data_IF_298581421057
#
_entry.id   IF_298581421057
#
_cell.length_a   1.000
_cell.length_b   1.000
_cell.length_c   1.000
_cell.angle_alpha   90.00
_cell.angle_beta   90.00
_cell.angle_gamma   90.00
#
_symmetry.space_group_name_H-M   'P 1'
#
loop_
_entity.id
_entity.type
_entity.pdbx_description
1 polymer ?
#
# COMPACT_ATOMS: atom_id res chain seq x y z
N UNK A 1 9.31 -9.28 -3.95
CA UNK A 1 8.31 -9.24 -5.03
C UNK A 1 7.89 -9.68 -6.43
N UNK A 2 6.99 -10.31 -6.48
CA UNK A 2 6.64 -10.75 -8.00
C UNK A 2 5.38 -10.14 -8.94
N UNK A 3 6.10 -9.40 -9.91
CA UNK A 3 5.18 -8.84 -10.87
C UNK A 3 4.14 -9.40 -11.81
N UNK A 4 2.85 -9.60 -11.46
CA UNK A 4 1.85 -10.53 -12.41
C UNK A 4 1.75 -9.73 -13.63
N UNK A 5 1.74 -8.53 -13.73
CA UNK A 5 1.48 -8.11 -15.19
C UNK A 5 1.20 -6.50 -15.07
N UNK A 6 1.49 -5.55 -16.29
CA UNK A 6 0.49 -4.88 -16.13
C UNK A 6 -1.17 -4.41 -16.14
N UNK A 7 -1.83 -3.73 -15.76
CA UNK A 7 -2.53 -3.62 -15.41
C UNK A 7 -3.20 -1.70 -15.62
N UNK A 8 -4.58 -2.04 -16.10
CA UNK A 8 -5.16 -0.91 -16.61
C UNK A 8 -5.24 -0.01 -15.11
N UNK A 9 -5.75 1.62 -15.16
CA UNK A 9 -5.73 1.95 -13.83
C UNK A 9 -7.44 1.68 -13.54
N UNK A 10 -8.15 1.75 -14.48
CA UNK A 10 -9.64 1.27 -14.86
C UNK A 10 -9.54 0.10 -13.78
N UNK A 11 -8.78 -1.33 -13.97
CA UNK A 11 -8.81 -2.38 -13.42
C UNK A 11 -8.77 -1.98 -11.80
N UNK A 12 -7.50 -1.46 -11.31
CA UNK A 12 -7.05 -0.87 -10.47
C UNK A 12 -8.26 0.44 -9.44
N UNK A 13 -8.53 1.49 -10.13
CA UNK A 13 -9.81 1.52 -10.18
C UNK A 13 -11.30 0.83 -9.68
N UNK A 14 -11.92 0.05 -10.41
CA UNK A 14 -12.52 -1.09 -10.28
C UNK A 14 -12.34 -1.70 -8.76
N UNK A 15 -11.21 -2.61 -8.61
CA UNK A 15 -10.65 -3.27 -7.69
C UNK A 15 -11.14 -2.18 -5.80
N UNK A 16 -10.29 -1.23 -5.99
CA UNK A 16 -10.47 -0.11 -5.19
C UNK A 16 -11.81 0.00 -4.45
N UNK A 17 -12.63 0.01 -5.47
CA UNK A 17 -14.43 0.64 -5.11
C UNK A 17 -14.70 -0.81 -4.60
N UNK A 18 -14.29 -1.74 -4.94
CA UNK A 18 -15.40 -2.86 -4.26
C UNK A 18 -14.87 -3.51 -3.54
N UNK A 19 -13.04 -3.05 -2.99
CA UNK A 19 -12.87 -2.94 -1.72
C UNK A 19 -13.05 -1.90 -0.09
N UNK A 20 -13.81 -1.00 -1.37
CA UNK A 20 -14.12 -0.02 -0.41
C UNK A 20 -15.16 1.22 -0.66
N UNK A 21 -16.71 0.44 -0.53
CA UNK A 21 -17.32 1.14 -0.59
C UNK A 21 -17.57 2.55 -0.03
N UNK A 22 -17.97 3.60 -0.90
CA UNK A 22 -17.84 4.88 -1.08
C UNK A 22 -18.92 5.28 0.36
N UNK A 23 -20.59 4.50 -0.03
CA UNK A 23 -21.63 4.98 0.76
C UNK A 23 -21.62 3.82 2.15
N UNK A 24 -20.37 3.07 2.38
CA UNK A 24 -20.65 2.51 3.79
C UNK A 24 -20.98 3.70 4.66
N UNK A 25 -22.05 3.93 5.83
CA UNK A 25 -22.96 4.48 6.80
C UNK A 25 -21.61 4.55 7.71
N UNK A 26 -20.32 5.05 7.97
CA UNK A 26 -19.37 5.39 9.27
C UNK A 26 -19.13 6.91 9.12
N UNK A 27 -18.79 7.32 10.41
CA UNK A 27 -18.52 8.64 10.83
C UNK A 27 -17.35 8.58 10.14
N UNK A 28 -16.28 7.53 9.74
CA UNK A 28 -14.39 7.63 9.50
C UNK A 28 -15.05 7.30 8.63
N UNK A 29 -15.26 7.43 7.04
CA UNK A 29 -15.12 7.33 5.78
C UNK A 29 -14.14 7.97 5.04
N UNK A 30 -12.95 7.69 5.14
CA UNK A 30 -11.89 8.42 4.55
C UNK A 30 -11.56 7.94 2.93
N UNK A 31 -13.01 7.06 2.33
CA UNK A 31 -12.22 6.52 1.26
C UNK A 31 -12.04 7.70 -0.20
N UNK A 32 -12.60 8.42 0.28
CA UNK A 32 -12.55 9.49 -0.63
C UNK A 32 -11.00 9.61 -1.29
N UNK A 33 -10.43 10.32 -0.28
CA UNK A 33 -8.79 10.46 0.22
C UNK A 33 -8.19 9.45 -0.70
N UNK A 34 -8.26 8.37 -0.42
CA UNK A 34 -7.77 6.90 -1.07
C UNK A 34 -7.83 7.09 -2.27
N UNK A 35 -9.21 7.02 -3.03
CA UNK A 35 -9.29 7.26 -4.30
C UNK A 35 -8.49 8.54 -5.22
N UNK A 36 -8.35 9.49 -4.40
CA UNK A 36 -7.72 10.81 -4.91
C UNK A 36 -6.62 10.51 -4.57
N UNK A 37 -5.79 10.04 -3.66
CA UNK A 37 -4.33 9.36 -4.09
C UNK A 37 -3.98 8.29 -5.07
N UNK A 38 -5.22 7.57 -5.15
CA UNK A 38 -4.69 6.60 -6.76
C UNK A 38 -5.22 7.20 -8.07
N UNK A 39 -5.52 8.42 -8.35
CA UNK A 39 -5.72 9.12 -9.45
C UNK A 39 -4.25 10.13 -9.55
N UNK A 40 -3.97 11.00 -8.41
CA UNK A 40 -2.79 11.89 -8.26
C UNK A 40 -1.66 10.52 -8.84
N UNK A 41 -1.70 9.05 -8.13
CA UNK A 41 -0.09 8.19 -8.82
C UNK A 41 -0.31 7.95 -10.34
N UNK A 42 -1.83 7.91 -10.40
CA UNK A 42 -2.11 7.87 -11.88
C UNK A 42 -1.23 8.70 -12.59
N UNK A 43 -1.61 10.14 -12.75
CA UNK A 43 -1.30 11.32 -13.21
C UNK A 43 0.02 11.26 -13.29
N UNK A 44 0.66 11.04 -12.29
CA UNK A 44 2.50 11.44 -11.91
C UNK A 44 2.72 10.04 -12.42
N UNK A 45 2.72 8.77 -12.62
CA UNK A 45 3.36 7.65 -13.37
C UNK A 45 2.68 6.80 -14.52
N UNK A 46 1.77 6.81 -14.57
CA UNK A 46 0.94 6.28 -15.90
C UNK A 46 1.10 5.06 -16.02
N UNK A 47 1.38 4.24 -15.31
CA UNK A 47 1.94 3.15 -15.22
C UNK A 47 1.50 2.04 -14.29
N UNK A 48 0.45 1.16 -14.35
CA UNK A 48 0.30 0.11 -12.80
C UNK A 48 0.57 -1.22 -13.39
N UNK A 49 1.04 -1.94 -12.30
CA UNK A 49 1.11 -3.05 -12.23
C UNK A 49 0.37 -3.81 -11.31
N UNK A 50 0.10 -5.20 -11.40
CA UNK A 50 -0.27 -6.34 -10.16
C UNK A 50 0.49 -6.81 -10.11
N UNK A 51 0.89 -7.01 -9.04
CA UNK A 51 2.27 -7.68 -8.15
C UNK A 51 1.37 -8.77 -6.83
N UNK A 52 2.14 -9.77 -6.55
CA UNK A 52 2.10 -10.43 -5.22
C UNK A 52 3.29 -10.07 -4.64
N UNK A 53 2.99 -9.43 -3.53
CA UNK A 53 3.89 -8.88 -2.43
C UNK A 53 4.09 -9.81 -1.38
N UNK A 54 5.44 -10.21 -0.28
CA UNK A 54 5.40 -11.35 0.20
C UNK A 54 5.00 -10.50 1.40
N UNK A 55 5.33 -11.19 2.63
CA UNK A 55 5.20 -10.59 3.87
C UNK A 55 5.76 -9.47 4.07
N UNK A 56 7.34 -10.05 3.92
CA UNK A 56 8.75 -8.89 4.37
C UNK A 56 8.48 -7.88 3.24
N UNK A 57 8.31 -7.93 2.42
CA UNK A 57 7.97 -6.60 1.40
C UNK A 57 7.04 -6.06 1.99
N UNK A 58 5.99 -6.26 2.44
CA UNK A 58 4.56 -5.58 3.00
C UNK A 58 5.01 -4.56 4.50
N UNK A 59 6.40 -5.66 4.96
CA UNK A 59 6.31 -4.44 6.28
C UNK A 59 7.55 -3.53 6.13
N UNK A 60 7.91 -3.61 5.51
CA UNK A 60 8.97 -2.51 4.00
C UNK A 60 7.58 -1.62 3.69
N UNK A 61 6.80 -1.60 3.15
CA UNK A 61 6.12 -0.41 2.83
C UNK A 61 6.09 0.53 3.83
N UNK A 62 6.31 1.94 3.05
CA UNK A 62 6.81 3.11 4.07
C UNK A 62 4.83 3.76 4.12
N UNK A 63 4.67 4.19 5.11
CA UNK A 63 3.76 4.84 5.22
C UNK A 63 3.65 6.35 5.22
N UNK A 64 2.91 6.94 4.62
CA UNK A 64 3.16 8.90 4.94
C UNK A 64 2.53 8.85 6.08
N UNK A 65 2.20 10.69 6.73
CA UNK A 65 1.61 11.09 7.93
C UNK A 65 0.31 10.34 8.24
N UNK A 66 0.32 10.01 9.71
CA UNK A 66 -0.76 9.63 9.18
C UNK A 66 -1.62 10.19 10.89
N UNK A 67 -2.42 11.31 11.18
CA UNK A 67 -2.94 11.65 12.53
C UNK A 67 -4.03 10.97 12.80
N UNK A 68 -4.74 10.29 13.47
CA UNK A 68 -6.15 9.55 14.05
C UNK A 68 -6.77 10.34 13.31
N UNK A 69 -8.13 9.77 13.09
CA UNK A 69 -9.05 10.93 13.11
C UNK A 69 -9.75 10.85 14.08
N UNK A 70 -9.78 12.58 14.40
CA UNK A 70 -10.38 13.10 15.60
C UNK A 70 -8.88 12.96 16.89
N UNK A 71 -7.98 12.33 16.17
CA UNK A 71 -7.07 11.81 17.61
C UNK A 71 -6.04 12.96 17.69
N UNK A 72 -5.15 13.07 19.07
CA UNK A 72 -4.56 13.80 19.69
C UNK A 72 -2.89 13.43 19.21
N UNK A 73 -2.73 12.29 18.72
CA UNK A 73 -0.95 11.40 18.79
C UNK A 73 -0.90 11.03 17.33
N UNK A 74 -0.05 11.48 16.02
CA UNK A 74 0.43 10.92 15.32
C UNK A 74 0.73 8.98 15.35
N UNK A 75 -0.26 8.72 14.28
CA UNK A 75 0.45 6.87 14.49
C UNK A 75 1.45 6.68 12.87
N UNK A 76 1.28 7.78 12.29
CA UNK A 76 2.32 7.77 11.49
C UNK A 76 2.92 9.06 11.10
N UNK A 77 4.56 9.63 12.45
CA UNK A 77 4.96 10.64 12.16
C UNK A 77 5.33 11.23 10.25
N UNK A 78 5.10 12.60 10.72
CA UNK A 78 5.25 13.27 9.08
C UNK A 78 6.29 13.18 8.27
N UNK A 79 7.39 12.29 8.89
CA UNK A 79 8.75 11.83 8.58
C UNK A 79 8.62 10.68 7.82
N UNK A 80 7.52 10.05 8.25
CA UNK A 80 6.82 8.49 7.48
C UNK A 80 7.63 7.55 8.34
N UNK A 81 6.71 6.47 8.42
CA UNK A 81 7.38 5.06 8.93
C UNK A 81 7.11 3.96 8.59
N UNK A 82 7.96 2.74 8.35
CA UNK A 82 7.35 1.38 7.34
C UNK A 82 6.39 0.60 8.52
N UNK A 83 5.73 0.38 7.79
CA UNK A 83 4.21 -0.86 8.07
C UNK A 83 4.57 -1.69 9.70
N UNK A 84 6.16 -2.18 9.66
CA UNK A 84 6.82 -2.88 10.98
C UNK A 84 7.32 -1.42 11.65
N UNK A 85 7.68 -0.19 11.08
CA UNK A 85 7.90 0.65 11.88
C UNK A 85 6.51 1.00 12.97
N UNK A 86 5.68 1.29 12.54
CA UNK A 86 4.75 1.52 12.67
C UNK A 86 3.86 0.53 14.05
N UNK A 87 3.69 -0.47 13.48
CA UNK A 87 3.36 -1.95 14.43
C UNK A 87 4.34 -2.04 15.86
N UNK A 88 5.34 -1.69 15.74
CA UNK A 88 6.51 -1.45 16.76
C UNK A 88 6.10 -0.68 17.80
N UNK A 89 6.01 0.83 17.14
CA UNK A 89 5.25 2.00 17.70
C UNK A 89 3.73 1.85 18.83
N UNK A 90 2.95 1.03 18.08
CA UNK A 90 1.88 0.49 18.72
C UNK A 90 2.10 -0.66 19.98
N UNK A 91 2.71 -1.57 19.49
CA UNK A 91 3.32 -2.44 20.50
C UNK A 91 4.09 -1.68 21.89
N UNK A 92 4.70 -0.59 21.65
CA UNK A 92 5.64 0.27 23.03
C UNK A 92 4.75 0.84 23.62
N UNK A 93 3.69 1.34 22.56
CA UNK A 93 2.77 2.71 23.24
C UNK A 93 1.50 2.43 23.23
N UNK A 94 0.65 1.06 23.25
CA UNK A 94 -0.25 0.88 22.42
C UNK A 94 -1.56 1.61 23.64
N UNK A 95 -1.52 1.15 24.92
CA UNK A 95 -1.92 1.92 25.98
C UNK A 95 -2.42 3.35 25.72
N UNK A 96 -1.34 4.10 25.30
CA UNK A 96 -1.81 5.47 25.38
C UNK A 96 -2.06 6.03 24.16
N UNK A 97 -1.87 5.50 22.91
CA UNK A 97 -1.91 5.37 21.30
C UNK A 97 -3.34 5.20 21.39
N UNK A 98 -4.00 4.56 22.05
CA UNK A 98 -5.38 3.88 21.52
C UNK A 98 -6.22 4.94 22.99
N UNK A 99 -6.02 5.78 23.71
CA UNK A 99 -6.52 6.12 24.49
C UNK A 99 -6.90 7.68 23.58
N UNK A 100 -5.65 8.33 23.22
CA UNK A 100 -5.19 9.85 22.14
C UNK A 100 -5.81 9.44 20.81
N UNK A 101 -6.30 7.92 20.38
CA UNK A 101 -6.57 7.76 18.98
C UNK A 101 -7.86 6.32 18.62
N UNK A 102 -8.84 6.80 19.10
CA UNK A 102 -9.78 5.50 19.91
C UNK A 102 -10.18 5.13 18.82
N UNK A 103 -10.54 5.89 17.50
CA UNK A 103 -11.56 5.53 15.76
C UNK A 103 -9.72 4.74 15.72
N UNK A 104 -8.67 4.95 15.01
CA UNK A 104 -7.81 3.83 14.62
C UNK A 104 -7.87 3.02 15.70
N UNK A 105 -7.87 2.71 16.79
CA UNK A 105 -7.91 1.38 17.85
C UNK A 105 -8.82 0.80 17.13
N UNK A 106 -9.80 1.19 17.29
CA UNK A 106 -11.59 0.76 16.44
C UNK A 106 -11.25 0.31 15.26
N UNK A 107 -10.15 0.67 13.99
CA UNK A 107 -10.26 0.40 13.06
C UNK A 107 -9.51 -0.71 13.16
N UNK A 108 -8.34 -0.56 13.93
CA UNK A 108 -7.16 -1.49 13.38
C UNK A 108 -7.56 -3.46 14.70
N UNK A 109 -8.69 -2.88 15.51
CA UNK A 109 -9.08 -4.33 16.10
C UNK A 109 -9.73 -4.83 15.33
N UNK A 110 -10.75 -3.87 14.26
CA UNK A 110 -11.56 -4.75 13.09
C UNK A 110 -10.73 -5.14 11.97
N UNK A 111 -10.02 -4.72 11.65
CA UNK A 111 -9.34 -5.19 10.60
C UNK A 111 -8.26 -6.06 10.58
N UNK A 112 -7.75 -6.78 11.96
CA UNK A 112 -6.70 -7.52 12.61
C UNK A 112 -7.61 -9.02 11.53
N UNK A 113 -8.87 -9.16 11.80
CA UNK A 113 -9.74 -9.99 11.19
C UNK A 113 -10.24 -10.58 9.61
N UNK A 114 -10.01 -9.10 9.52
CA UNK A 114 -10.63 -9.05 8.00
C UNK A 114 -9.66 -9.53 7.02
N UNK A 115 -10.29 -10.09 5.20
CA UNK A 115 -9.75 -10.55 4.53
C UNK A 115 -8.63 -9.73 3.99
N UNK A 116 -7.35 -10.51 3.59
CA UNK A 116 -6.43 -10.12 2.99
C UNK A 116 -7.01 -9.21 1.26
N UNK A 117 -7.30 -8.44 1.71
CA UNK A 117 -7.33 -7.50 0.17
C UNK A 117 -6.63 -6.78 -0.65
N UNK A 118 -6.37 -6.67 -2.01
CA UNK A 118 -5.27 -5.60 -2.25
C UNK A 118 -5.20 -4.44 -1.57
N UNK A 119 -3.31 -4.18 -1.85
CA UNK A 119 -2.99 -2.77 -1.28
C UNK A 119 -3.17 -1.94 -2.37
N UNK A 120 -2.96 -0.61 -2.92
CA UNK A 120 -2.50 0.51 -3.31
C UNK A 120 -1.19 1.16 -2.64
N UNK A 121 -0.22 1.06 -4.20
CA UNK A 121 1.25 1.71 -3.49
C UNK A 121 1.70 2.39 -4.91
N UNK A 122 2.85 3.23 -4.40
CA UNK A 122 3.57 3.61 -5.48
C UNK A 122 5.05 3.63 -5.45
N UNK A 123 5.66 3.66 -6.65
CA UNK A 123 7.21 4.14 -6.51
C UNK A 123 7.79 5.05 -5.73
N UNK A 124 6.83 6.05 -5.66
CA UNK A 124 7.44 6.98 -5.14
C UNK A 124 5.62 8.13 -4.56
N UNK A 125 6.64 9.03 -3.95
CA UNK A 125 5.14 10.02 -2.71
C UNK A 125 4.25 10.77 -3.97
N UNK A 126 3.34 10.74 -3.93
CA UNK A 126 2.20 11.62 -5.00
C UNK A 126 2.40 13.35 -4.06
N UNK A 127 2.20 13.76 -4.74
CA UNK A 127 1.27 15.36 -4.42
C UNK A 127 0.19 15.44 -3.86
N UNK A 128 0.53 15.03 -2.03
CA UNK A 128 -0.32 15.05 -1.29
C UNK A 128 0.19 15.95 0.27
N UNK A 129 -0.60 16.53 1.49
CA UNK A 129 0.02 17.13 2.44
C UNK A 129 0.83 15.92 3.39
N UNK A 130 0.64 15.01 3.12
CA UNK A 130 0.33 13.63 4.04
C UNK A 130 2.00 13.09 3.77
N UNK A 131 2.50 13.46 2.09
CA UNK A 131 3.62 12.93 1.23
C UNK A 131 4.36 14.14 1.95
N UNK A 132 4.67 15.40 1.32
CA UNK A 132 5.05 16.24 2.06
C UNK A 132 6.62 16.50 2.68
N UNK A 133 6.73 16.22 3.93
CA UNK A 133 7.75 15.75 5.21
C UNK A 133 8.31 14.50 4.60
N UNK A 134 8.02 13.33 4.12
CA UNK A 134 8.03 12.37 3.59
C UNK A 134 9.48 11.67 3.77
N UNK A 135 10.35 11.59 4.63
CA UNK A 135 12.11 10.99 4.11
C UNK A 135 12.33 10.54 3.17
N UNK A 136 11.51 9.30 2.69
CA UNK A 136 11.97 8.15 1.33
C UNK A 136 11.05 8.91 0.78
N UNK A 137 11.92 8.94 -0.44
CA UNK A 137 11.42 9.50 -2.08
C UNK A 137 10.95 8.41 -2.82
N UNK A 138 11.34 6.95 -2.49
CA UNK A 138 11.65 6.19 -3.26
C UNK A 138 11.58 4.92 -2.84
N UNK A 139 10.47 3.90 -3.61
CA UNK A 139 11.02 2.12 -2.98
C UNK A 139 9.18 2.20 -2.95
N UNK A 140 8.35 1.45 -2.31
CA UNK A 140 7.32 0.83 -1.78
C UNK A 140 6.39 2.16 -0.87
N UNK A 141 5.45 3.04 -1.37
CA UNK A 141 5.38 4.02 -0.81
C UNK A 141 3.64 4.08 -0.74
N UNK A 142 3.07 3.96 0.41
CA UNK A 142 1.21 3.49 0.35
C UNK A 142 1.11 4.20 0.11
N UNK A 143 -0.45 3.99 -0.35
CA UNK A 143 -1.58 5.06 -1.01
C UNK A 143 -2.60 4.73 -0.33
N UNK A 144 -3.00 3.22 -0.11
CA UNK A 144 -4.15 2.75 0.52
C UNK A 144 -4.05 1.81 1.12
N UNK A 145 -4.77 1.11 2.45
CA UNK A 145 -4.57 0.35 3.44
C UNK A 145 -3.63 0.72 4.96
N UNK A 146 -3.54 1.20 4.96
CA UNK A 146 -2.62 1.63 5.95
C UNK A 146 -3.15 0.98 7.82
N UNK A 147 -4.53 1.35 8.17
CA UNK A 147 -5.20 0.34 8.83
C UNK A 147 -4.57 -0.96 9.16
N UNK A 148 -5.50 -1.79 7.81
CA UNK A 148 -4.87 -3.43 6.92
C UNK A 148 -3.57 -3.51 6.91
N UNK A 149 -2.71 -3.04 6.81
CA UNK A 149 -1.53 -3.45 6.58
C UNK A 149 -0.81 -3.36 8.20
N UNK A 150 -1.17 -2.20 9.02
CA UNK A 150 -0.43 -2.60 10.49
C UNK A 150 -1.73 -3.64 10.67
N UNK A 151 -2.53 -3.90 10.92
CA UNK A 151 -3.85 -4.70 11.97
C UNK A 151 -3.42 -6.08 11.10
N UNK A 152 -2.75 -6.75 10.30
CA UNK A 152 -2.50 -7.69 9.44
C UNK A 152 -1.03 -8.19 10.42
N UNK A 153 -0.19 -7.16 10.09
CA UNK A 153 1.03 -7.36 10.74
C UNK A 153 0.90 -7.44 11.71
N UNK A 154 -0.06 -6.88 12.90
CA UNK A 154 -0.02 -7.12 14.44
C UNK A 154 -1.06 -8.56 14.68
N UNK A 155 -1.64 -8.68 14.07
CA UNK A 155 -2.03 -10.74 14.02
C UNK A 155 -1.14 -11.39 13.35
N UNK A 156 -0.17 -11.15 13.18
CA UNK A 156 0.79 -12.20 12.56
C UNK A 156 0.45 -12.61 11.16
N UNK A 157 -0.12 -12.29 10.94
CA UNK A 157 -0.53 -12.60 9.13
C UNK A 157 0.56 -12.25 7.95
N UNK A 158 0.94 -11.40 7.93
CA UNK A 158 2.24 -10.90 7.16
C UNK A 158 3.89 -11.31 7.49
N UNK A 159 3.53 -12.65 7.82
CA UNK A 159 4.87 -13.51 8.36
C UNK A 159 5.54 -13.72 7.03
N UNK A 160 6.38 -14.94 7.47
CA UNK A 160 7.31 -15.15 6.32
C UNK A 160 6.55 -16.09 5.58
N UNK A 161 6.33 -16.44 3.77
CA UNK A 161 5.31 -17.50 3.06
C UNK A 161 3.96 -16.67 3.46
N UNK A 162 3.69 -15.75 3.86
CA UNK A 162 2.44 -15.07 3.52
C UNK A 162 2.82 -14.09 1.94
N UNK A 163 1.76 -14.07 1.26
CA UNK A 163 1.86 -12.92 0.60
C UNK A 163 -0.12 -12.44 -0.67
N UNK A 164 0.72 -11.16 -0.02
CA UNK A 164 -0.80 -10.26 -0.69
C UNK A 164 -0.53 -9.78 -2.33
N UNK A 165 -2.00 -9.59 -2.54
CA UNK A 165 -2.11 -8.72 -3.63
C UNK A 165 -1.67 -7.07 -3.68
N UNK A 166 -0.74 -6.97 -4.77
CA UNK A 166 -1.10 -5.16 -4.41
C UNK A 166 -0.84 -4.67 -6.18
N UNK A 167 -1.71 -3.12 -6.37
CA UNK A 167 -1.51 -2.92 -7.24
C UNK A 167 -0.35 -1.51 -6.67
N UNK A 168 0.79 -1.73 -8.06
CA UNK A 168 1.77 -0.80 -7.67
C UNK A 168 2.18 0.25 -8.64
N UNK A 169 1.48 1.38 -9.13
CA UNK A 169 2.22 2.54 -10.02
C UNK A 169 3.60 3.07 -9.82
N UNK A 170 4.14 3.16 -11.34
CA UNK A 170 5.28 3.56 -11.52
C UNK A 170 6.52 2.58 -11.42
N UNK A 171 6.23 0.75 -11.64
CA UNK A 171 7.25 -0.21 -11.20
C UNK A 171 7.89 -0.08 -13.09
N UNK A 172 9.01 0.02 -13.14
CA UNK A 172 9.83 -0.06 -14.03
C UNK A 172 9.80 -1.21 -15.23
N UNK A 173 9.15 -0.77 -16.72
CA UNK A 173 8.56 -1.92 -17.50
C UNK A 173 9.94 -2.79 -17.05
N UNK A 174 9.36 -4.31 -17.29
CA UNK A 174 10.77 -5.79 -17.30
C UNK A 174 10.73 -5.16 -18.75
N UNK A 175 12.54 -4.87 -19.33
CA UNK A 175 12.83 -4.88 -20.34
C UNK A 175 12.43 -6.42 -20.84
N UNK A 176 11.97 -6.38 -22.69
CA UNK A 176 11.25 -7.49 -23.02
C UNK A 176 11.89 -8.62 -23.11
N UNK A 177 11.27 -9.71 -22.63
CA UNK A 177 12.39 -10.85 -22.57
C UNK A 177 12.87 -10.95 -23.96
N UNK A 178 13.92 -10.91 -23.85
CA UNK A 178 14.49 -11.13 -25.89
C UNK A 178 14.03 -12.05 -25.84
N UNK A 179 13.70 -12.29 -27.20
CA UNK A 179 12.80 -13.87 -27.78
C UNK A 179 14.68 -14.74 -27.52
N UNK A 180 14.43 -16.03 -27.12
CA UNK A 180 15.50 -16.99 -27.44
C UNK A 180 15.88 -16.86 -28.83
N UNK A 181 17.10 -16.45 -29.47
CA UNK A 181 17.12 -16.61 -30.58
C UNK A 181 16.91 -17.45 -31.65
N UNK A 182 16.19 -17.46 -32.35
CA UNK A 182 15.95 -18.72 -33.43
C UNK A 182 17.51 -18.72 -34.16
N UNK A 183 17.98 -20.05 -34.15
CA UNK A 183 19.04 -20.29 -34.94
C UNK A 183 19.12 -20.08 -36.15
N UNK A 184 20.09 -19.29 -36.57
CA UNK A 184 20.28 -18.77 -38.23
C UNK A 184 20.32 -20.11 -38.90
N UNK A 185 19.84 -20.11 -39.63
CA UNK A 185 19.61 -21.18 -40.62
C UNK A 185 21.21 -20.88 -41.57
N UNK A 186 22.31 -20.69 -41.37
CA UNK A 186 22.68 -20.60 -42.45
C UNK A 186 22.96 -21.65 -43.44
N UNK A 187 22.32 -21.37 -44.53
CA UNK A 187 22.45 -22.02 -46.14
C UNK A 187 24.32 -21.86 -46.44
N UNK A 188 24.69 -22.75 -46.51
CA UNK A 188 25.73 -22.82 -47.24
C UNK A 188 25.94 -23.88 -48.43
N UNK A 189 25.34 -23.42 -49.68
CA UNK A 189 25.45 -24.25 -51.16
C UNK A 189 26.45 -25.06 -50.84
#
# INVERSE_FOLDING_TARGET
>A
MQRLGEVPFREVLAAYRGDHPRDRPHEANSNGEGEENLERAERLLGTWSRVRLAGPDALGVVLPWHLAEGGARELVPRTGLTVAGAARLLRREGPELDRANPVCAAKLALLARAPLTPVYLSTRPVEHDDYADLRVRSGLIHLDGLHRLIAWHLAGRLGPGAGLTAYVAGLPGAAPRSRPGTPNAERRT
#
